data_IF_461726290647
#
_entry.id   IF_461726290647
#
_cell.length_a   1.000
_cell.length_b   1.000
_cell.length_c   1.000
_cell.angle_alpha   90.00
_cell.angle_beta   90.00
_cell.angle_gamma   90.00
#
_symmetry.space_group_name_H-M   'P 1'
#
loop_
_entity.id
_entity.type
_entity.pdbx_description
1 polymer ?
#
# COMPACT_ATOMS: atom_id res chain seq x y z
N UNK A 1 -11.11 16.56 -15.12
CA UNK A 1 -9.88 15.81 -14.42
C UNK A 1 -10.57 14.86 -13.11
N UNK A 2 -10.39 14.11 -14.14
CA UNK A 2 -11.18 12.86 -12.82
C UNK A 2 -11.10 12.52 -11.15
N UNK A 3 -12.06 12.67 -10.56
CA UNK A 3 -11.71 12.32 -9.04
C UNK A 3 -10.61 11.39 -9.05
N UNK A 4 -9.37 11.63 -7.89
CA UNK A 4 -8.97 10.71 -7.83
C UNK A 4 -9.47 9.73 -6.71
N UNK A 5 -9.17 8.63 -6.95
CA UNK A 5 -9.45 7.91 -5.63
C UNK A 5 -8.90 8.21 -4.05
N UNK A 6 -9.26 8.75 -3.84
CA UNK A 6 -8.65 9.41 -2.24
C UNK A 6 -9.14 8.24 -1.42
N UNK A 7 -8.24 7.02 -1.40
CA UNK A 7 -8.52 5.86 -0.51
C UNK A 7 -7.65 6.25 0.82
N UNK A 8 -8.81 6.51 1.93
CA UNK A 8 -8.36 6.39 3.62
C UNK A 8 -7.79 5.42 3.82
N UNK A 9 -7.67 3.91 3.66
CA UNK A 9 -7.16 2.99 4.29
C UNK A 9 -6.67 2.13 2.86
N UNK A 10 -6.26 1.28 2.75
CA UNK A 10 -5.51 -0.17 1.44
C UNK A 10 -4.79 -1.09 2.28
N UNK A 11 -5.48 -2.18 1.82
CA UNK A 11 -4.83 -3.56 2.87
C UNK A 11 -4.06 -4.24 1.61
N UNK A 12 -2.71 -4.50 1.48
CA UNK A 12 -1.80 -5.01 0.61
C UNK A 12 -1.77 -6.31 1.11
N UNK A 13 -2.03 -7.47 0.52
CA UNK A 13 -1.70 -8.82 0.34
C UNK A 13 -0.23 -8.84 -0.54
N UNK A 14 0.70 -9.37 0.58
CA UNK A 14 1.96 -9.82 -0.25
C UNK A 14 3.29 -8.04 -0.31
N UNK A 15 2.72 -7.59 1.00
CA UNK A 15 3.46 -6.03 0.93
C UNK A 15 4.41 -6.19 1.54
N UNK A 16 4.99 -6.63 1.90
CA UNK A 16 6.47 -6.91 2.15
C UNK A 16 7.52 -6.89 1.40
N UNK A 17 7.60 -6.48 0.06
CA UNK A 17 8.36 -6.97 -0.77
C UNK A 17 7.99 -6.49 -2.40
N UNK A 18 8.76 -6.15 -3.37
CA UNK A 18 8.14 -6.11 -4.61
C UNK A 18 6.93 -4.88 -5.10
N UNK A 19 6.25 -5.63 -5.91
CA UNK A 19 5.14 -4.70 -6.12
C UNK A 19 4.63 -4.60 -5.53
N UNK A 20 4.18 -5.19 -4.23
CA UNK A 20 3.20 -5.28 -3.32
C UNK A 20 3.88 -4.03 -2.01
N UNK A 21 5.02 -4.01 -2.16
CA UNK A 21 5.67 -3.06 -1.18
C UNK A 21 6.05 -1.43 -1.91
N UNK A 22 6.33 -1.78 -3.46
CA UNK A 22 6.18 -0.72 -4.45
C UNK A 22 4.83 0.38 -4.21
N UNK A 23 3.66 -0.75 -4.40
CA UNK A 23 2.31 0.16 -4.26
C UNK A 23 1.95 0.50 -2.68
N UNK A 24 2.14 -0.21 -1.92
CA UNK A 24 2.47 0.29 -0.47
C UNK A 24 3.29 1.97 -0.45
N UNK A 25 4.39 2.29 -0.68
CA UNK A 25 5.02 3.26 -0.58
C UNK A 25 4.30 4.51 -1.54
N UNK A 26 3.79 3.93 -2.53
CA UNK A 26 2.87 4.85 -3.53
C UNK A 26 2.11 5.76 -2.94
N UNK A 27 1.15 4.94 -2.20
CA UNK A 27 -0.13 4.61 -1.36
C UNK A 27 -0.32 5.66 -0.47
N UNK A 28 0.99 5.40 0.34
CA UNK A 28 1.26 5.99 1.66
C UNK A 28 1.66 7.86 1.36
N UNK A 29 2.78 7.28 0.24
CA UNK A 29 3.00 8.98 -0.17
C UNK A 29 1.74 9.92 -0.86
N UNK A 30 0.48 9.43 -0.77
CA UNK A 30 -0.46 10.17 -1.10
C UNK A 30 -1.25 10.13 0.11
N UNK A 31 -1.04 10.03 1.15
CA UNK A 31 -1.71 10.09 2.46
C UNK A 31 -2.90 8.94 2.65
N UNK A 32 -2.79 7.90 2.40
CA UNK A 32 -3.47 6.45 2.37
C UNK A 32 -2.61 5.93 3.26
N UNK A 33 -3.18 5.66 4.47
CA UNK A 33 -2.97 4.49 5.60
C UNK A 33 -2.91 3.03 5.05
N UNK A 34 -1.97 2.52 5.02
CA UNK A 34 -1.31 1.61 4.41
C UNK A 34 -1.43 0.20 5.87
N UNK A 35 -2.05 -0.62 5.41
CA UNK A 35 -1.75 -2.28 5.78
C UNK A 35 -1.35 -3.27 5.53
N UNK A 36 -0.08 -3.71 5.43
CA UNK A 36 0.86 -5.10 4.84
C UNK A 36 0.45 -6.16 5.55
N UNK A 37 -0.19 -7.09 4.59
CA UNK A 37 -0.41 -8.59 5.21
C UNK A 37 0.48 -9.36 4.42
N UNK A 38 1.37 -9.76 4.86
CA UNK A 38 3.04 -10.53 4.62
C UNK A 38 3.01 -11.97 5.32
N UNK A 39 3.43 -13.16 4.77
CA UNK A 39 3.81 -14.22 5.88
C UNK A 39 5.30 -13.97 6.41
N UNK A 40 6.19 -13.22 6.10
CA UNK A 40 7.19 -13.18 6.77
C UNK A 40 7.51 -10.95 6.72
N UNK A 41 7.48 -10.50 7.88
CA UNK A 41 7.56 -9.19 8.11
C UNK A 41 9.00 -8.50 7.78
N UNK A 42 9.80 -9.33 7.65
CA UNK A 42 11.18 -8.93 7.41
C UNK A 42 11.44 -8.95 5.81
N UNK A 43 10.70 -9.66 5.21
CA UNK A 43 11.13 -9.32 3.62
C UNK A 43 10.37 -8.81 2.97
#
# INVERSE_FOLDING_TARGET
>A
MGRRADFSLALIAGGSSGIGLALARLLAGRGTSVILAARNAER
#
